data_IF_012471652226
#
_entry.id   IF_012471652226
#
_cell.length_a   1.000
_cell.length_b   1.000
_cell.length_c   1.000
_cell.angle_alpha   90.00
_cell.angle_beta   90.00
_cell.angle_gamma   90.00
#
_symmetry.space_group_name_H-M   'P 1'
#
loop_
_entity.id
_entity.type
_entity.pdbx_description
1 polymer ?
#
# COMPACT_ATOMS: atom_id res chain seq x y z
N UNK A 1 24.15 -22.48 1.56
CA UNK A 1 24.91 -20.84 2.47
C UNK A 1 25.19 -20.05 0.93
N UNK A 2 24.66 -18.82 0.66
CA UNK A 2 25.12 -17.83 0.05
C UNK A 2 25.59 -16.81 1.02
N UNK A 3 26.78 -15.45 0.33
CA UNK A 3 26.91 -14.14 0.72
C UNK A 3 26.11 -13.38 0.31
N UNK A 4 24.94 -12.76 0.84
CA UNK A 4 24.57 -11.21 0.43
C UNK A 4 25.45 -9.77 0.80
N UNK A 5 25.69 -9.55 0.20
CA UNK A 5 26.30 -8.20 0.58
C UNK A 5 25.23 -6.87 0.57
N UNK A 6 24.83 -6.07 1.78
CA UNK A 6 23.55 -5.83 0.87
C UNK A 6 24.29 -3.74 1.29
N UNK A 7 24.15 -3.59 0.06
CA UNK A 7 23.93 -1.61 0.18
C UNK A 7 23.17 -0.78 0.87
N UNK A 8 23.49 0.15 1.21
CA UNK A 8 22.97 1.49 2.20
C UNK A 8 21.35 1.45 1.64
N UNK A 9 21.02 1.70 0.21
CA UNK A 9 19.67 2.10 -0.32
C UNK A 9 18.88 0.78 0.46
N UNK A 10 19.14 -0.27 0.32
CA UNK A 10 18.65 -1.74 1.17
C UNK A 10 18.11 -1.56 2.19
N UNK A 11 19.01 -0.98 3.15
CA UNK A 11 18.94 -1.19 4.70
C UNK A 11 18.29 0.36 4.92
N UNK A 12 18.41 1.11 4.08
CA UNK A 12 17.15 2.47 4.43
C UNK A 12 15.64 2.62 3.98
N UNK A 13 15.74 1.62 2.95
CA UNK A 13 14.57 0.94 2.44
C UNK A 13 13.44 0.53 3.29
N UNK A 14 14.23 -0.75 3.99
CA UNK A 14 13.60 -1.87 5.01
C UNK A 14 14.88 -2.22 5.76
N UNK A 15 14.78 -1.54 7.47
CA UNK A 15 15.76 -1.94 8.32
C UNK A 15 15.52 -3.88 8.31
N UNK A 16 14.61 -4.63 8.35
CA UNK A 16 14.82 -5.78 8.60
C UNK A 16 14.97 -6.65 7.71
N UNK A 17 15.48 -6.29 6.48
CA UNK A 17 15.91 -6.70 5.49
C UNK A 17 17.28 -8.01 5.76
N UNK A 18 17.93 -7.59 7.06
CA UNK A 18 18.62 -8.52 7.53
C UNK A 18 18.28 -9.46 7.53
N UNK A 19 17.12 -10.14 8.09
CA UNK A 19 16.75 -11.57 8.43
C UNK A 19 15.72 -12.12 7.28
N UNK A 20 15.52 -10.88 6.14
CA UNK A 20 14.84 -11.91 4.94
C UNK A 20 16.03 -12.77 4.26
N UNK A 21 17.45 -12.83 4.44
CA UNK A 21 17.83 -13.66 3.76
C UNK A 21 18.19 -14.96 4.53
N UNK A 22 17.04 -15.70 4.78
CA UNK A 22 17.13 -16.60 5.85
C UNK A 22 18.34 -18.12 5.58
N UNK A 23 18.64 -18.46 5.93
CA UNK A 23 19.77 -19.73 6.43
C UNK A 23 21.66 -19.31 5.26
N UNK A 24 21.48 -18.41 5.53
CA UNK A 24 22.37 -17.05 4.54
C UNK A 24 23.61 -16.45 5.29
N UNK A 25 24.51 -16.59 5.18
CA UNK A 25 25.22 -15.30 5.26
C UNK A 25 25.26 -14.07 4.99
N UNK A 26 25.00 -12.59 5.97
CA UNK A 26 24.72 -11.23 5.48
C UNK A 26 25.64 -10.81 6.03
N UNK A 27 26.23 -10.16 4.48
CA UNK A 27 27.36 -9.41 4.86
C UNK A 27 27.24 -7.36 4.98
N UNK A 28 27.96 -6.86 6.03
CA UNK A 28 27.48 -5.37 5.85
C UNK A 28 28.81 -5.21 5.56
N UNK A 29 28.99 -4.07 4.73
CA UNK A 29 30.20 -3.32 4.40
C UNK A 29 30.22 -2.39 5.50
N UNK A 30 31.90 -1.75 6.17
CA UNK A 30 31.95 -0.68 6.84
C UNK A 30 31.07 0.78 6.32
N UNK A 31 31.09 0.77 5.27
CA UNK A 31 31.08 2.18 4.19
C UNK A 31 29.39 2.39 4.33
N UNK A 32 28.89 1.39 4.67
CA UNK A 32 27.56 1.17 4.84
C UNK A 32 27.32 1.24 6.01
N UNK A 33 27.71 1.18 6.92
CA UNK A 33 27.46 1.39 8.21
C UNK A 33 27.56 2.72 8.60
N UNK A 34 28.91 3.44 8.00
CA UNK A 34 29.36 4.81 8.20
C UNK A 34 28.34 5.59 7.45
N UNK A 35 27.75 5.40 6.24
CA UNK A 35 27.06 6.04 4.86
C UNK A 35 25.52 6.00 6.23
N UNK A 36 24.84 5.07 6.22
CA UNK A 36 23.40 5.18 7.13
C UNK A 36 23.70 6.34 8.52
N UNK A 37 24.67 6.32 8.65
CA UNK A 37 25.40 6.99 10.57
C UNK A 37 24.73 8.79 10.07
N UNK A 38 25.08 9.14 8.41
CA UNK A 38 24.67 10.34 7.69
C UNK A 38 23.07 10.23 8.07
N UNK A 39 22.30 10.03 7.95
CA UNK A 39 20.82 9.59 7.57
C UNK A 39 20.25 9.67 9.14
N UNK A 40 20.59 9.46 10.26
CA UNK A 40 20.29 9.22 11.50
C UNK A 40 19.54 10.60 11.86
N UNK A 41 19.92 11.62 11.27
CA UNK A 41 19.56 12.95 11.87
C UNK A 41 18.63 13.23 10.67
N UNK A 42 18.40 12.77 9.52
CA UNK A 42 16.78 12.81 8.76
C UNK A 42 15.66 12.74 9.60
N UNK A 43 14.48 13.94 9.23
CA UNK A 43 13.49 14.02 9.88
C UNK A 43 12.25 13.17 8.91
N UNK A 44 12.94 12.21 7.60
CA UNK A 44 12.00 11.19 6.79
C UNK A 44 12.19 9.87 7.35
N UNK A 45 11.51 8.97 6.59
CA UNK A 45 11.59 7.68 6.53
C UNK A 45 12.96 7.01 6.82
N UNK A 46 14.04 7.23 5.83
CA UNK A 46 15.20 7.12 5.76
C UNK A 46 15.96 7.40 6.76
N UNK A 47 15.72 8.60 7.57
CA UNK A 47 16.28 8.92 8.76
C UNK A 47 15.71 7.87 10.09
N UNK A 48 14.44 8.05 10.18
CA UNK A 48 13.71 6.36 11.06
C UNK A 48 14.58 4.76 10.70
N UNK A 49 14.47 4.83 9.61
CA UNK A 49 15.31 3.63 9.10
C UNK A 49 16.67 3.34 9.29
N UNK A 50 17.20 4.25 9.34
CA UNK A 50 18.22 4.40 9.91
C UNK A 50 18.82 3.93 11.23
N UNK A 51 17.65 5.20 11.76
CA UNK A 51 17.46 4.85 13.45
C UNK A 51 17.78 3.02 13.83
N UNK A 52 16.41 2.56 13.00
CA UNK A 52 16.12 1.31 13.56
C UNK A 52 17.21 0.24 12.90
N UNK A 53 17.71 0.41 11.92
CA UNK A 53 19.00 -0.55 11.38
C UNK A 53 20.14 -0.03 12.91
N UNK A 54 20.56 0.97 13.29
CA UNK A 54 21.53 1.10 14.03
C UNK A 54 21.63 0.28 15.14
N UNK A 55 19.79 0.68 15.65
CA UNK A 55 19.62 -0.54 17.36
C UNK A 55 19.41 -1.92 17.04
N UNK A 56 18.96 -2.30 15.68
CA UNK A 56 19.36 -3.63 15.53
C UNK A 56 20.24 -4.00 15.42
N UNK A 57 21.53 -3.36 14.96
CA UNK A 57 22.77 -3.53 14.88
C UNK A 57 23.84 -3.86 16.16
N UNK A 58 22.91 -2.42 16.86
CA UNK A 58 23.92 -2.80 18.20
C UNK A 58 23.41 -3.77 19.36
N UNK A 59 21.53 -4.09 18.74
CA UNK A 59 21.67 -5.46 20.02
C UNK A 59 22.15 -6.70 19.51
N UNK A 60 22.48 -6.81 18.11
CA UNK A 60 23.60 -8.08 17.76
C UNK A 60 24.55 -7.92 18.47
N UNK A 61 25.12 -6.88 18.01
CA UNK A 61 26.75 -6.67 18.87
C UNK A 61 26.55 -7.22 20.56
N UNK A 62 25.62 -6.98 21.43
CA UNK A 62 25.69 -7.81 22.50
C UNK A 62 25.65 -9.16 22.63
N UNK A 63 25.07 -9.67 21.68
CA UNK A 63 25.44 -11.53 20.96
C UNK A 63 26.69 -12.14 21.06
N UNK A 64 27.52 -10.92 20.26
CA UNK A 64 28.79 -11.56 19.90
C UNK A 64 30.12 -10.28 19.63
N UNK A 65 30.67 -10.86 18.64
CA UNK A 65 31.56 -9.80 18.05
C UNK A 65 30.76 -9.43 16.00
N UNK A 66 30.24 -8.42 15.74
CA UNK A 66 30.16 -8.68 14.92
C UNK A 66 30.75 -8.81 13.11
N UNK A 67 32.42 -8.88 14.03
CA UNK A 67 33.54 -8.73 12.79
C UNK A 67 33.65 -10.11 12.58
N UNK A 68 33.53 -11.44 13.61
CA UNK A 68 33.56 -12.31 13.61
C UNK A 68 32.50 -13.19 13.14
N UNK A 69 30.72 -12.80 13.46
CA UNK A 69 29.60 -12.71 12.63
C UNK A 69 28.50 -13.51 13.54
N UNK A 70 27.72 -13.17 14.29
CA UNK A 70 26.26 -13.43 14.97
C UNK A 70 25.43 -13.88 14.16
N UNK A 71 24.95 -15.22 14.76
CA UNK A 71 23.93 -15.81 14.79
C UNK A 71 22.63 -15.05 14.58
N UNK A 72 21.55 -14.99 13.32
CA UNK A 72 20.07 -14.50 13.18
C UNK A 72 19.16 -15.07 13.62
N UNK A 73 18.15 -14.57 14.08
CA UNK A 73 16.91 -15.88 14.58
C UNK A 73 16.65 -16.51 12.95
N UNK A 74 16.58 -16.26 12.78
CA UNK A 74 16.08 -16.76 10.64
C UNK A 74 17.34 -17.91 10.47
N UNK A 75 17.79 -17.85 11.18
CA UNK A 75 19.04 -19.16 10.96
C UNK A 75 20.35 -19.21 10.19
N UNK A 76 20.55 -17.65 10.02
CA UNK A 76 21.81 -17.26 9.26
C UNK A 76 22.19 -16.61 9.91
N UNK A 77 23.86 -16.31 9.43
CA UNK A 77 24.95 -15.44 10.04
C UNK A 77 25.24 -13.75 9.44
N UNK A 78 25.13 -12.62 10.54
CA UNK A 78 25.61 -11.52 10.09
C UNK A 78 26.79 -11.09 10.24
N UNK A 79 27.58 -10.50 9.69
CA UNK A 79 29.09 -10.55 9.85
C UNK A 79 29.12 -8.42 9.16
N UNK A 80 29.91 -8.49 9.85
CA UNK A 80 30.14 -6.57 9.46
C UNK A 80 32.03 -6.87 8.72
N UNK A 81 31.79 -6.15 7.77
CA UNK A 81 33.03 -6.87 6.80
C UNK A 81 34.03 -5.60 6.33
N UNK A 82 35.02 -5.46 6.40
CA UNK A 82 36.37 -4.67 5.79
C UNK A 82 36.72 -4.31 4.65
N UNK A 83 37.30 -3.89 3.69
CA UNK A 83 38.38 -3.75 2.73
C UNK A 83 39.51 -3.88 3.60
N UNK A 84 40.59 -5.05 3.93
CA UNK A 84 41.58 -5.57 4.45
C UNK A 84 42.77 -4.91 3.26
N UNK A 85 43.80 -3.88 3.78
CA UNK A 85 44.52 -3.15 2.81
C UNK A 85 45.61 -3.79 2.22
N UNK A 86 45.58 -4.83 1.40
CA UNK A 86 46.24 -5.41 0.58
C UNK A 86 47.85 -4.76 0.52
N UNK A 87 48.93 -4.82 0.91
CA UNK A 87 49.90 -3.89 0.81
C UNK A 87 50.41 -3.77 -0.68
N UNK A 88 49.93 -4.64 -1.41
CA UNK A 88 49.77 -4.69 -3.03
C UNK A 88 49.52 -3.65 -3.78
N UNK A 89 50.02 -2.18 -3.98
CA UNK A 89 49.09 -1.28 -4.53
C UNK A 89 49.26 -1.45 -6.42
N UNK A 90 47.51 -1.82 -6.56
CA UNK A 90 47.13 -1.05 -7.75
C UNK A 90 45.38 -0.77 -7.78
N UNK A 91 45.69 0.64 -6.82
CA UNK A 91 44.68 1.33 -7.45
C UNK A 91 44.05 1.16 -8.20
N UNK A 92 43.09 1.00 -8.93
CA UNK A 92 42.41 1.00 -9.97
C UNK A 92 42.03 2.40 -9.99
N UNK A 93 42.64 3.46 -10.86
CA UNK A 93 42.13 4.26 -11.27
C UNK A 93 40.86 4.51 -11.15
N UNK A 94 40.11 5.18 -10.61
CA UNK A 94 38.44 5.23 -11.15
C UNK A 94 37.79 5.43 -9.86
N UNK A 95 37.23 6.48 -9.23
CA UNK A 95 36.32 6.98 -8.69
C UNK A 95 36.02 6.49 -6.85
N UNK A 96 36.37 7.30 -6.35
CA UNK A 96 36.57 6.89 -4.65
C UNK A 96 35.16 7.01 -4.27
N UNK A 97 34.44 6.49 -5.02
CA UNK A 97 32.91 6.18 -4.04
C UNK A 97 32.40 5.28 -3.36
N UNK A 98 31.75 5.52 -2.19
CA UNK A 98 31.05 4.56 -1.78
C UNK A 98 30.69 3.25 -2.57
N UNK A 99 29.76 2.94 -3.44
CA UNK A 99 29.61 2.23 -4.23
C UNK A 99 30.38 1.53 -4.77
N UNK A 100 31.75 1.91 -5.45
CA UNK A 100 32.98 1.53 -5.72
C UNK A 100 33.40 0.60 -4.90
N UNK A 101 33.77 1.13 -3.49
CA UNK A 101 34.26 0.06 -2.06
C UNK A 101 33.55 -1.14 -2.05
N UNK A 102 31.96 -1.01 -2.06
CA UNK A 102 31.18 -1.88 -2.11
C UNK A 102 31.73 -2.92 -2.80
N UNK A 103 31.49 -2.59 -4.13
CA UNK A 103 31.57 -3.60 -5.26
C UNK A 103 33.47 -4.16 -4.85
N UNK A 104 34.07 -3.32 -4.89
CA UNK A 104 35.63 -3.63 -4.83
C UNK A 104 35.23 -4.87 -3.67
N UNK A 105 34.74 -4.73 -2.29
CA UNK A 105 34.64 -5.46 -1.42
C UNK A 105 34.26 -7.01 -1.43
N UNK A 106 33.37 -6.75 -2.52
CA UNK A 106 32.07 -7.89 -2.68
C UNK A 106 32.94 -8.88 -3.77
N UNK A 107 33.88 -8.49 -4.65
CA UNK A 107 34.50 -9.36 -5.00
C UNK A 107 35.94 -9.68 -4.60
N UNK A 108 36.41 -8.73 -3.56
CA UNK A 108 37.55 -9.37 -2.45
C UNK A 108 36.40 -10.84 -1.97
N UNK A 109 35.97 -11.01 -1.28
CA UNK A 109 34.78 -11.77 -1.05
C UNK A 109 34.62 -13.01 -1.57
N UNK A 110 34.37 -12.83 -3.14
CA UNK A 110 33.83 -13.65 -3.68
C UNK A 110 35.20 -14.28 -4.36
N UNK A 111 36.72 -13.43 -4.74
CA UNK A 111 37.57 -14.45 -5.11
C UNK A 111 38.33 -15.05 -3.50
N UNK A 112 37.78 -14.91 -2.52
CA UNK A 112 38.43 -15.58 -1.32
C UNK A 112 37.73 -16.84 -0.88
N UNK A 113 36.61 -16.71 -1.31
CA UNK A 113 35.42 -18.15 -0.70
C UNK A 113 35.04 -18.32 -2.48
N UNK A 114 35.41 -19.03 -3.54
CA UNK A 114 34.88 -19.11 -4.76
C UNK A 114 33.79 -20.28 -4.82
N UNK A 115 33.66 -21.31 -3.49
CA UNK A 115 32.49 -22.14 -3.54
C UNK A 115 31.41 -21.46 -3.04
N UNK A 116 31.43 -20.15 -2.76
CA UNK A 116 30.44 -19.69 -1.64
C UNK A 116 29.54 -19.09 -2.73
N UNK A 117 28.93 -18.71 -3.83
CA UNK A 117 27.93 -17.91 -4.30
C UNK A 117 28.07 -16.29 -3.61
N UNK A 118 28.24 -15.35 -4.02
CA UNK A 118 28.19 -14.13 -3.54
C UNK A 118 27.84 -12.96 -4.25
N UNK A 119 26.90 -12.49 -3.89
CA UNK A 119 25.48 -11.90 -4.70
C UNK A 119 25.32 -10.65 -4.00
N UNK A 120 25.82 -9.16 -4.69
CA UNK A 120 25.33 -7.90 -4.16
C UNK A 120 23.75 -7.71 -4.33
N UNK A 121 23.23 -7.07 -3.23
CA UNK A 121 21.66 -6.90 -2.97
C UNK A 121 21.73 -5.33 -3.27
N UNK A 122 21.42 -4.57 -3.77
CA UNK A 122 21.14 -3.24 -4.26
C UNK A 122 20.02 -2.79 -4.79
N UNK A 123 19.13 -1.88 -4.52
CA UNK A 123 17.95 -1.19 -5.14
C UNK A 123 18.55 -0.04 -6.19
N UNK A 124 20.30 -0.07 -6.46
CA UNK A 124 20.22 0.77 -7.43
C UNK A 124 20.54 0.11 -8.62
N UNK A 125 20.05 0.20 -9.87
CA UNK A 125 20.08 -0.15 -11.05
C UNK A 125 21.63 0.18 -11.73
N UNK A 126 22.16 1.46 -11.31
CA UNK A 126 23.61 1.50 -11.88
C UNK A 126 24.44 0.74 -11.38
N UNK A 127 24.16 0.88 -10.18
CA UNK A 127 25.23 -0.34 -9.33
C UNK A 127 25.14 -1.67 -9.72
N UNK A 128 23.99 -2.37 -9.82
CA UNK A 128 23.27 -3.51 -10.12
C UNK A 128 24.45 -3.84 -11.63
N UNK A 129 24.30 -2.84 -12.57
CA UNK A 129 24.97 -3.10 -14.03
C UNK A 129 26.64 -3.00 -13.61
N UNK A 130 26.94 -2.31 -12.92
CA UNK A 130 28.38 -1.83 -12.63
C UNK A 130 29.15 -3.51 -12.12
N UNK A 131 28.16 -3.63 -11.19
CA UNK A 131 28.68 -5.26 -11.09
C UNK A 131 28.45 -6.41 -11.84
N UNK A 132 27.32 -6.47 -12.32
CA UNK A 132 27.30 -7.54 -13.59
C UNK A 132 28.66 -7.07 -14.68
N UNK A 133 29.11 -6.11 -14.67
CA UNK A 133 30.15 -5.53 -15.56
C UNK A 133 31.67 -5.92 -15.16
N UNK A 134 31.67 -6.41 -13.97
CA UNK A 134 32.85 -7.04 -13.34
C UNK A 134 32.69 -7.90 -12.63
N UNK A 135 31.49 -8.98 -13.39
CA UNK A 135 31.74 -10.25 -12.92
C UNK A 135 30.63 -10.86 -11.75
N UNK A 136 30.25 -9.79 -10.89
CA UNK A 136 30.01 -10.04 -9.71
C UNK A 136 28.44 -9.80 -9.76
N UNK A 137 27.22 -11.24 -9.44
CA UNK A 137 26.13 -11.34 -9.45
C UNK A 137 25.38 -10.27 -8.85
N UNK A 138 24.70 -9.33 -8.84
CA UNK A 138 23.65 -8.66 -8.38
C UNK A 138 22.22 -8.88 -8.32
N UNK A 139 21.61 -8.58 -7.28
CA UNK A 139 19.70 -8.98 -7.34
C UNK A 139 19.61 -7.45 -6.56
N UNK A 140 18.54 -7.17 -6.81
CA UNK A 140 17.37 -6.27 -6.31
C UNK A 140 17.02 -6.75 -4.84
N UNK A 141 16.27 -5.77 -4.45
CA UNK A 141 15.94 -5.99 -2.78
C UNK A 141 14.45 -6.11 -3.21
N UNK A 142 13.56 -7.16 -3.13
CA UNK A 142 12.22 -7.28 -3.95
C UNK A 142 11.39 -7.59 -2.93
N UNK A 143 11.58 -7.85 -1.21
CA UNK A 143 10.67 -7.93 -0.15
C UNK A 143 9.31 -7.64 -0.07
N UNK A 144 9.24 -6.05 -0.66
CA UNK A 144 7.83 -5.41 -0.64
C UNK A 144 7.68 -5.26 -1.98
N UNK A 145 8.00 -6.17 -2.34
CA UNK A 145 6.55 -5.77 -4.07
C UNK A 145 5.87 -6.59 -4.35
N UNK A 146 4.77 -6.43 -3.65
CA UNK A 146 3.41 -6.81 -3.98
C UNK A 146 2.92 -6.49 -5.31
N UNK A 147 3.19 -7.47 -6.27
CA UNK A 147 2.68 -8.15 -7.86
C UNK A 147 1.25 -7.71 -7.48
N UNK A 148 0.80 -6.76 -8.31
CA UNK A 148 -0.62 -6.49 -8.40
C UNK A 148 -1.66 -7.86 -8.73
N UNK A 149 -0.83 -8.63 -9.64
CA UNK A 149 -1.28 -9.91 -10.10
C UNK A 149 -1.64 -10.95 -9.34
N UNK A 150 -0.83 -10.96 -8.04
CA UNK A 150 -1.05 -11.20 -6.26
C UNK A 150 -2.00 -11.01 -5.43
N UNK A 151 -2.65 -9.90 -5.63
CA UNK A 151 -3.55 -8.82 -4.71
C UNK A 151 -4.33 -9.77 -4.49
N UNK A 152 -4.90 -9.51 -3.38
CA UNK A 152 -6.59 -10.14 -3.46
C UNK A 152 -7.70 -9.21 -4.01
N UNK A 153 -8.09 -10.40 -4.66
CA UNK A 153 -9.53 -9.73 -5.48
C UNK A 153 -11.06 -9.50 -5.14
N UNK A 154 -11.00 -10.14 -3.60
CA UNK A 154 -12.36 -9.69 -2.71
C UNK A 154 -13.45 -10.34 -3.06
N UNK A 155 -13.39 -11.38 -4.40
CA UNK A 155 -14.41 -12.07 -5.32
C UNK A 155 -13.72 -13.28 -5.97
N UNK A 156 -14.89 -13.90 -5.89
CA UNK A 156 -15.02 -15.13 -6.61
C UNK A 156 -16.34 -15.80 -7.51
N UNK A 157 -16.19 -16.72 -8.41
CA UNK A 157 -17.08 -17.19 -9.35
C UNK A 157 -17.44 -18.51 -8.42
N UNK A 158 -18.83 -18.76 -8.68
CA UNK A 158 -19.32 -20.04 -7.93
C UNK A 158 -20.47 -20.58 -8.68
N UNK A 159 -20.34 -22.14 -9.34
CA UNK A 159 -21.25 -22.63 -9.69
C UNK A 159 -21.86 -23.29 -8.47
N UNK A 160 -23.66 -23.27 -8.88
CA UNK A 160 -24.51 -23.63 -8.00
C UNK A 160 -25.77 -25.00 -8.85
N UNK A 161 -26.18 -25.87 -8.35
CA UNK A 161 -27.53 -26.27 -8.68
C UNK A 161 -28.65 -25.55 -9.08
N UNK A 162 -29.86 -26.30 -9.62
CA UNK A 162 -30.77 -25.28 -10.12
C UNK A 162 -31.21 -25.68 -8.45
N UNK A 163 -31.29 -26.46 -7.72
CA UNK A 163 -31.86 -26.71 -5.99
C UNK A 163 -31.31 -25.86 -5.05
N UNK A 164 -29.71 -25.83 -5.77
CA UNK A 164 -29.31 -24.59 -4.64
C UNK A 164 -29.60 -23.82 -4.69
N UNK A 165 -29.69 -22.96 -6.40
CA UNK A 165 -30.19 -21.43 -6.71
C UNK A 165 -31.81 -20.93 -6.09
N UNK A 166 -32.51 -21.88 -5.77
CA UNK A 166 -33.72 -21.84 -5.68
C UNK A 166 -33.84 -21.85 -4.44
N UNK A 167 -33.34 -22.96 -3.39
CA UNK A 167 -32.74 -22.60 -1.84
C UNK A 167 -32.02 -21.37 -1.83
N UNK A 168 -31.46 -20.77 -2.25
CA UNK A 168 -30.54 -19.31 -1.86
C UNK A 168 -31.78 -18.60 -1.98
N UNK A 169 -32.73 -18.13 -2.79
CA UNK A 169 -33.54 -17.48 -3.43
C UNK A 169 -35.02 -18.11 -2.31
N UNK A 170 -34.97 -18.35 -1.94
CA UNK A 170 -36.34 -18.89 -0.86
C UNK A 170 -35.65 -18.76 0.59
N UNK A 171 -34.50 -18.78 1.05
CA UNK A 171 -34.13 -18.74 2.46
C UNK A 171 -33.21 -17.87 2.39
N UNK A 172 -32.42 -16.89 1.65
CA UNK A 172 -31.26 -16.06 1.60
C UNK A 172 -30.21 -16.20 1.71
N UNK A 173 -29.82 -17.60 2.28
CA UNK A 173 -28.77 -17.92 2.71
C UNK A 173 -28.20 -19.55 1.73
N UNK A 174 -27.01 -19.98 1.31
CA UNK A 174 -26.38 -21.37 0.72
C UNK A 174 -24.99 -21.36 2.07
N UNK A 175 -24.81 -22.74 2.18
CA UNK A 175 -23.78 -23.16 2.77
C UNK A 175 -22.72 -23.24 1.78
N UNK A 176 -21.81 -22.71 2.26
CA UNK A 176 -20.35 -23.16 1.56
C UNK A 176 -19.87 -24.26 1.77
N UNK A 177 -19.56 -25.17 0.64
CA UNK A 177 -19.31 -26.42 1.23
C UNK A 177 -17.85 -26.63 0.54
N UNK A 178 -16.68 -27.76 0.96
CA UNK A 178 -15.54 -27.85 0.66
C UNK A 178 -14.67 -27.10 1.25
N UNK A 179 -13.38 -27.36 1.11
CA UNK A 179 -12.38 -26.62 1.54
C UNK A 179 -11.08 -25.70 0.49
N UNK A 180 -11.97 -25.03 -0.26
CA UNK A 180 -11.65 -23.27 -0.08
C UNK A 180 -12.05 -22.95 1.46
N UNK A 181 -10.55 -21.82 1.87
CA UNK A 181 -10.88 -21.07 3.13
C UNK A 181 -11.61 -19.72 2.72
N UNK A 182 -12.72 -19.61 2.76
CA UNK A 182 -12.92 -18.57 2.31
C UNK A 182 -13.13 -17.16 3.32
N UNK A 183 -13.08 -15.60 2.93
CA UNK A 183 -12.89 -14.87 3.76
C UNK A 183 -14.09 -13.91 3.89
N UNK A 184 -14.29 -13.84 5.09
CA UNK A 184 -15.51 -12.39 5.58
C UNK A 184 -15.77 -11.71 4.68
N UNK A 185 -17.21 -11.53 4.62
CA UNK A 185 -16.84 -10.23 3.23
C UNK A 185 -16.63 -10.34 1.53
N UNK A 186 -15.84 -11.31 1.73
CA UNK A 186 -15.73 -11.82 -0.21
C UNK A 186 -17.00 -11.94 -1.24
N UNK A 187 -17.04 -11.44 -2.07
CA UNK A 187 -17.62 -11.73 -2.89
C UNK A 187 -17.90 -12.76 -3.77
N UNK A 188 -18.91 -12.81 -4.11
CA UNK A 188 -19.34 -14.40 -5.27
C UNK A 188 -20.48 -13.81 -6.17
N UNK A 189 -20.19 -14.03 -7.20
CA UNK A 189 -21.12 -14.13 -8.14
C UNK A 189 -21.64 -15.58 -8.30
N UNK A 190 -22.41 -15.87 -7.76
CA UNK A 190 -23.30 -17.21 -8.14
C UNK A 190 -24.38 -17.78 -9.55
N UNK A 191 -23.74 -18.37 -9.84
CA UNK A 191 -24.17 -19.07 -11.22
C UNK A 191 -24.94 -20.27 -11.31
N UNK A 192 -25.71 -20.43 -11.62
CA UNK A 192 -26.64 -21.64 -11.96
C UNK A 192 -25.80 -22.56 -12.83
N UNK A 193 -25.47 -23.97 -12.49
CA UNK A 193 -24.96 -24.50 -13.45
C UNK A 193 -26.37 -25.08 -14.34
N UNK A 194 -25.65 -24.88 -16.13
CA UNK A 194 -26.22 -24.85 -17.05
C UNK A 194 -26.76 -23.64 -17.50
N UNK A 195 -26.97 -23.01 -16.88
CA UNK A 195 -27.62 -21.73 -17.07
C UNK A 195 -26.99 -20.40 -17.18
N UNK A 196 -26.13 -19.98 -17.66
CA UNK A 196 -25.38 -18.48 -17.06
C UNK A 196 -25.85 -17.23 -17.06
N UNK A 197 -26.86 -17.26 -17.29
CA UNK A 197 -27.74 -15.84 -17.68
C UNK A 197 -28.48 -15.92 -15.68
N UNK A 198 -28.46 -17.16 -15.33
CA UNK A 198 -29.02 -16.90 -13.74
C UNK A 198 -28.28 -17.07 -12.94
N UNK A 199 -28.31 -15.67 -12.61
CA UNK A 199 -26.95 -15.46 -11.54
C UNK A 199 -27.67 -15.06 -9.91
N UNK A 200 -27.11 -14.60 -9.48
CA UNK A 200 -27.15 -13.91 -8.11
C UNK A 200 -25.76 -13.42 -7.45
N UNK A 201 -25.74 -11.91 -6.74
CA UNK A 201 -24.81 -11.67 -6.36
C UNK A 201 -24.74 -11.79 -4.78
N UNK A 202 -23.64 -11.91 -4.42
CA UNK A 202 -23.64 -13.00 -3.06
C UNK A 202 -22.44 -12.17 -2.16
N UNK A 203 -22.22 -12.20 -0.46
CA UNK A 203 -21.12 -11.99 -0.20
C UNK A 203 -21.16 -13.47 0.76
N UNK A 204 -19.83 -13.03 1.06
CA UNK A 204 -19.35 -14.83 2.54
C UNK A 204 -19.53 -13.85 3.79
N UNK A 205 -20.66 -14.64 4.29
CA UNK A 205 -21.44 -14.34 5.82
C UNK A 205 -19.88 -14.16 7.15
N UNK A 206 -20.23 -13.35 8.04
CA UNK A 206 -19.13 -13.00 9.01
C UNK A 206 -18.23 -14.43 9.51
N UNK A 207 -19.10 -15.35 9.53
CA UNK A 207 -18.31 -17.20 9.65
C UNK A 207 -17.54 -17.80 8.94
N UNK A 208 -18.05 -17.15 7.38
CA UNK A 208 -16.72 -17.66 6.88
C UNK A 208 -17.51 -18.88 5.52
N UNK A 209 -18.81 -19.59 6.60
CA UNK A 209 -19.35 -20.26 5.90
C UNK A 209 -20.68 -20.46 4.85
N UNK A 210 -21.08 -19.29 4.89
CA UNK A 210 -22.57 -18.84 4.24
C UNK A 210 -22.57 -18.01 3.13
N UNK A 211 -23.13 -18.28 1.96
CA UNK A 211 -23.31 -17.06 1.21
C UNK A 211 -24.54 -16.52 1.81
N UNK A 212 -24.70 -14.90 1.58
CA UNK A 212 -25.82 -14.27 2.10
C UNK A 212 -25.64 -13.06 0.65
N UNK A 213 -27.06 -12.83 0.22
CA UNK A 213 -27.51 -11.68 -0.29
C UNK A 213 -26.78 -9.90 0.09
N UNK A 214 -26.16 -9.59 -0.69
CA UNK A 214 -26.03 -8.30 -0.90
C UNK A 214 -27.00 -7.01 -1.16
N UNK A 215 -26.84 -5.78 -0.61
CA UNK A 215 -27.78 -5.04 -0.19
C UNK A 215 -28.38 -4.46 -1.53
N UNK A 216 -29.47 -4.52 -2.02
CA UNK A 216 -29.69 -4.02 -3.04
C UNK A 216 -30.17 -2.61 -3.38
N UNK A 217 -28.65 -2.23 -4.21
CA UNK A 217 -28.03 -0.64 -4.82
C UNK A 217 -28.99 -0.68 -6.35
N UNK A 218 -29.80 -1.30 -6.86
CA UNK A 218 -30.74 -1.28 -8.14
C UNK A 218 -31.27 0.17 -8.49
N UNK A 219 -31.69 0.69 -7.58
CA UNK A 219 -32.11 1.90 -7.32
C UNK A 219 -31.22 3.19 -7.38
N UNK A 220 -30.02 2.83 -7.28
CA UNK A 220 -29.07 3.68 -7.06
C UNK A 220 -28.66 4.42 -5.67
N UNK A 221 -27.41 4.52 -5.52
CA UNK A 221 -26.36 5.43 -4.09
C UNK A 221 -26.82 6.66 -4.77
N UNK A 222 -27.12 7.87 -3.80
CA UNK A 222 -26.77 9.37 -3.89
C UNK A 222 -27.43 9.61 -5.60
N UNK A 223 -28.17 9.07 -6.28
CA UNK A 223 -27.83 8.94 -7.65
C UNK A 223 -27.54 8.73 -8.51
N UNK A 224 -26.65 7.64 -7.82
CA UNK A 224 -25.57 7.30 -8.72
C UNK A 224 -25.96 5.54 -9.02
N UNK A 225 -26.09 4.68 -10.38
CA UNK A 225 -26.56 3.47 -10.22
C UNK A 225 -25.49 2.38 -10.52
N UNK A 226 -24.95 1.42 -9.90
CA UNK A 226 -24.29 0.91 -10.42
C UNK A 226 -24.76 0.16 -12.03
N UNK A 227 -24.02 -0.09 -12.76
CA UNK A 227 -23.64 -0.61 -14.23
C UNK A 227 -22.82 -1.64 -14.26
N UNK A 228 -21.97 -2.29 -13.41
CA UNK A 228 -21.83 -4.20 -13.43
C UNK A 228 -21.74 -4.62 -11.76
N UNK A 229 -21.19 -5.67 -11.90
CA UNK A 229 -21.70 -6.43 -10.68
C UNK A 229 -20.61 -6.07 -9.76
N UNK A 230 -19.19 -5.72 -10.25
CA UNK A 230 -17.90 -5.04 -9.23
C UNK A 230 -18.61 -3.63 -8.79
N UNK A 231 -19.40 -3.19 -9.20
CA UNK A 231 -19.97 -1.46 -8.80
C UNK A 231 -21.12 -2.10 -7.77
N UNK A 232 -21.68 -2.83 -7.76
CA UNK A 232 -22.79 -3.34 -6.73
C UNK A 232 -21.91 -4.07 -5.30
N UNK A 233 -20.89 -4.87 -6.12
CA UNK A 233 -20.19 -5.13 -4.21
C UNK A 233 -19.41 -3.81 -3.87
N UNK A 234 -19.06 -2.96 -4.53
CA UNK A 234 -18.77 -2.14 -4.42
C UNK A 234 -19.95 -0.98 -3.32
N UNK A 235 -20.85 -0.96 -3.41
CA UNK A 235 -21.99 -0.30 -3.29
C UNK A 235 -22.11 -1.09 -1.62
N UNK A 236 -22.25 -2.30 -1.83
CA UNK A 236 -22.78 -3.41 -0.72
C UNK A 236 -21.29 -3.06 0.56
N UNK A 237 -20.35 -2.78 0.07
CA UNK A 237 -19.07 -2.88 0.87
C UNK A 237 -19.00 -1.48 1.66
N UNK A 238 -19.37 -0.23 1.05
CA UNK A 238 -19.61 0.73 1.29
C UNK A 238 -20.35 1.27 1.96
N UNK A 239 -21.55 0.68 2.24
CA UNK A 239 -23.45 0.76 2.80
C UNK A 239 -23.13 0.16 3.99
N UNK A 240 -22.19 -0.89 4.24
CA UNK A 240 -22.24 -1.93 5.26
C UNK A 240 -21.17 -1.23 6.56
N UNK A 241 -21.87 -0.81 7.51
CA UNK A 241 -21.30 -0.15 8.01
C UNK A 241 -20.41 -1.08 9.35
N UNK A 242 -20.44 -2.43 9.32
CA UNK A 242 -19.66 -3.50 10.01
C UNK A 242 -17.98 -3.60 9.24
N UNK A 243 -18.12 -3.17 7.99
CA UNK A 243 -16.75 -3.21 7.61
C UNK A 243 -15.82 -1.19 7.48
N UNK A 244 -15.22 -1.52 8.03
CA UNK A 244 -14.43 -0.35 8.89
C UNK A 244 -13.88 0.16 7.22
N UNK A 245 -12.65 -1.09 7.08
CA UNK A 245 -12.25 -0.48 5.60
C UNK A 245 -12.59 -1.46 4.74
N UNK A 246 -12.51 -0.15 3.70
CA UNK A 246 -12.55 -0.51 1.88
C UNK A 246 -11.82 0.07 0.91
N UNK A 247 -11.11 -0.60 0.36
CA UNK A 247 -10.33 -0.73 -1.00
C UNK A 247 -11.27 -0.63 -2.32
N UNK A 248 -11.21 0.36 -3.03
CA UNK A 248 -11.98 0.63 -4.42
C UNK A 248 -10.56 0.55 -5.64
N UNK A 249 -10.07 -0.62 -5.58
CA UNK A 249 -9.05 -0.60 -6.46
C UNK A 249 -9.47 -0.74 -7.92
N UNK A 250 -9.23 -0.06 -9.54
CA UNK A 250 -9.44 -0.06 -10.34
C UNK A 250 -8.90 1.02 -11.22
N UNK A 251 -9.17 0.62 -12.63
CA UNK A 251 -8.93 2.11 -13.83
C UNK A 251 -9.24 2.90 -13.57
N UNK A 252 -8.64 3.86 -13.71
CA UNK A 252 -9.29 5.29 -14.24
C UNK A 252 -10.62 5.80 -14.50
N UNK A 253 -11.69 6.56 -14.31
CA UNK A 253 -12.92 6.50 -15.23
C UNK A 253 -13.84 5.48 -14.44
N UNK A 254 -13.33 4.04 -14.11
CA UNK A 254 -14.72 3.71 -13.57
C UNK A 254 -15.32 3.62 -12.30
N UNK A 255 -15.37 5.10 -12.15
CA UNK A 255 -16.46 5.94 -10.78
C UNK A 255 -16.11 5.36 -8.96
N UNK A 256 -14.60 4.97 -9.16
CA UNK A 256 -14.13 4.39 -7.46
C UNK A 256 -14.77 5.83 -6.75
N UNK A 257 -14.45 6.88 -6.33
CA UNK A 257 -13.90 8.22 -6.24
C UNK A 257 -15.61 8.70 -6.11
N UNK A 258 -16.48 8.65 -7.12
CA UNK A 258 -17.82 9.04 -7.21
C UNK A 258 -18.61 7.75 -6.47
N UNK A 259 -18.58 6.91 -6.09
CA UNK A 259 -19.41 5.98 -5.70
C UNK A 259 -18.92 6.01 -3.97
N UNK A 260 -17.53 5.98 -3.71
CA UNK A 260 -17.32 6.41 -2.58
C UNK A 260 -17.87 7.50 -1.79
N UNK A 261 -18.25 8.71 -2.68
CA UNK A 261 -18.57 9.65 -2.31
C UNK A 261 -19.92 9.86 -2.02
N UNK A 262 -20.34 9.26 -2.83
CA UNK A 262 -21.92 9.07 -3.05
C UNK A 262 -22.64 8.20 -1.69
N UNK A 263 -21.76 6.64 -1.62
CA UNK A 263 -22.17 6.18 -0.17
C UNK A 263 -21.75 7.24 0.68
N UNK A 264 -20.58 7.44 1.06
CA UNK A 264 -20.30 8.84 2.16
C UNK A 264 -21.64 9.81 2.50
N UNK A 265 -22.35 10.87 1.30
CA UNK A 265 -22.93 11.94 1.28
C UNK A 265 -24.49 11.02 1.67
N UNK A 266 -24.58 9.75 1.66
CA UNK A 266 -25.87 9.01 1.71
C UNK A 266 -25.87 9.00 2.80
N UNK A 267 -24.99 8.39 3.75
CA UNK A 267 -24.41 7.49 5.25
C UNK A 267 -24.14 8.99 6.27
N UNK A 268 -24.01 10.08 6.13
CA UNK A 268 -23.65 11.15 6.49
C UNK A 268 -24.87 12.33 6.55
N UNK A 269 -25.57 12.44 5.27
CA UNK A 269 -26.74 13.91 5.40
C UNK A 269 -28.24 12.96 4.94
N UNK A 270 -28.16 11.54 4.67
CA UNK A 270 -29.63 11.22 4.95
C UNK A 270 -29.59 10.46 5.94
N UNK A 271 -29.00 9.10 6.51
CA UNK A 271 -28.52 7.85 7.19
C UNK A 271 -28.20 8.58 8.81
N UNK A 272 -27.11 9.97 8.62
CA UNK A 272 -27.21 10.68 9.99
C UNK A 272 -26.54 9.83 10.53
N UNK A 273 -25.61 8.31 10.29
CA UNK A 273 -24.68 7.52 10.61
C UNK A 273 -23.62 8.18 11.15
N UNK A 274 -22.88 9.04 9.83
CA UNK A 274 -21.26 10.17 10.13
C UNK A 274 -21.69 11.13 10.70
N UNK A 275 -20.82 12.01 11.29
CA UNK A 275 -20.40 12.86 11.66
C UNK A 275 -20.57 13.69 10.59
N UNK A 276 -19.84 13.75 9.69
CA UNK A 276 -19.11 14.43 8.57
C UNK A 276 -18.03 12.93 7.39
N UNK A 277 -18.65 13.62 5.91
CA UNK A 277 -17.64 13.16 4.82
C UNK A 277 -16.32 13.88 4.52
N UNK A 278 -15.26 13.31 5.05
CA UNK A 278 -14.18 13.59 4.65
C UNK A 278 -13.49 13.18 3.33
N UNK A 279 -13.35 14.02 2.68
CA UNK A 279 -12.12 13.33 1.15
C UNK A 279 -11.17 14.08 1.37
N UNK A 280 -10.33 13.19 1.02
CA UNK A 280 -8.63 13.26 1.25
C UNK A 280 -8.15 12.81 0.23
N UNK A 281 -6.91 13.99 -0.16
CA UNK A 281 -6.01 13.38 -1.17
C UNK A 281 -4.55 13.60 -1.12
N UNK A 282 -3.27 12.73 -1.28
CA UNK A 282 -2.27 13.08 -1.45
C UNK A 282 -1.78 14.05 -1.81
N UNK A 283 -0.90 15.44 -1.72
CA UNK A 283 -0.68 15.96 -2.68
C UNK A 283 1.11 16.18 -2.89
N UNK A 284 1.02 15.77 -4.14
CA UNK A 284 2.38 15.19 -4.93
C UNK A 284 3.19 17.00 -5.45
N UNK A 285 4.16 17.34 -5.28
CA UNK A 285 4.63 18.28 -5.42
C UNK A 285 5.18 18.25 -6.92
N UNK A 286 4.84 18.11 -8.29
CA UNK A 286 5.31 18.28 -9.22
C UNK A 286 6.53 18.89 -9.49
N UNK A 287 7.67 18.75 -8.95
CA UNK A 287 9.04 19.82 -9.65
C UNK A 287 9.03 21.05 -8.90
N UNK A 288 8.43 21.63 -7.91
CA UNK A 288 8.22 22.60 -7.74
C UNK A 288 7.81 22.75 -5.73
N UNK A 289 8.34 23.10 -5.04
CA UNK A 289 8.15 23.21 -3.75
C UNK A 289 6.91 24.14 -3.71
N UNK A 290 5.75 23.62 -3.54
CA UNK A 290 4.59 24.63 -2.56
C UNK A 290 4.76 25.96 -2.65
N UNK A 291 6.21 26.07 -1.71
CA UNK A 291 6.62 27.70 -1.57
C UNK A 291 6.64 28.49 -2.47
N UNK A 292 6.65 27.91 -3.67
CA UNK A 292 7.17 28.98 -4.72
C UNK A 292 5.44 29.96 -5.11
N UNK A 293 4.76 29.52 -4.89
CA UNK A 293 3.28 29.68 -5.41
C UNK A 293 2.71 30.83 -4.93
N UNK A 294 2.17 31.82 -5.22
CA UNK A 294 1.43 32.79 -4.72
C UNK A 294 0.22 32.44 -4.07
N UNK A 295 0.06 33.08 -2.54
CA UNK A 295 -1.11 33.24 -2.23
C UNK A 295 -1.25 31.92 -0.72
N UNK A 296 -2.64 31.87 -0.19
CA UNK A 296 -2.63 30.62 1.05
C UNK A 296 -2.09 29.52 0.89
N UNK A 297 -2.41 29.27 1.07
CA UNK A 297 -2.44 27.26 1.74
C UNK A 297 -2.99 26.67 0.72
N UNK A 298 -4.73 27.15 1.15
CA UNK A 298 -5.51 26.94 0.68
C UNK A 298 -5.44 26.63 -1.21
N UNK A 299 -4.61 27.96 -1.52
CA UNK A 299 -5.51 28.23 -3.10
C UNK A 299 -4.43 28.09 -3.45
N UNK A 300 -2.83 27.48 -2.78
CA UNK A 300 -2.18 26.60 -3.43
C UNK A 300 -2.59 24.94 -3.44
N UNK A 301 -3.58 24.80 -3.03
CA UNK A 301 -4.15 23.04 -2.52
C UNK A 301 -5.31 23.39 -3.63
N UNK A 302 -5.72 23.86 -4.40
CA UNK A 302 -6.98 24.05 -5.00
C UNK A 302 -6.92 23.14 -6.32
N UNK A 303 -6.12 23.23 -7.13
CA UNK A 303 -5.91 22.63 -7.99
C UNK A 303 -5.88 21.33 -7.94
N UNK A 304 -5.48 20.42 -6.71
CA UNK A 304 -5.43 19.17 -6.22
C UNK A 304 -6.95 18.41 -6.06
N UNK A 305 -7.66 19.77 -5.65
CA UNK A 305 -8.66 18.93 -5.20
C UNK A 305 -10.17 19.32 -5.85
N UNK A 306 -9.73 20.43 -7.29
CA UNK A 306 -10.76 20.33 -8.28
C UNK A 306 -11.34 19.40 -8.91
N UNK A 307 -10.65 17.99 -8.59
CA UNK A 307 -11.49 16.98 -9.27
C UNK A 307 -12.29 16.00 -8.37
N UNK A 308 -12.11 16.50 -7.08
CA UNK A 308 -13.31 16.57 -5.87
C UNK A 308 -14.20 17.26 -5.55
N UNK A 309 -14.25 18.53 -5.84
CA UNK A 309 -15.10 19.49 -6.01
C UNK A 309 -16.24 19.17 -7.58
N UNK A 310 -15.60 19.21 -8.70
CA UNK A 310 -16.19 18.56 -9.57
C UNK A 310 -17.52 17.13 -9.29
N UNK A 311 -16.97 16.19 -8.60
CA UNK A 311 -17.69 15.19 -8.24
C UNK A 311 -18.54 15.65 -7.78
N UNK A 312 -18.34 16.49 -6.57
CA UNK A 312 -19.56 17.16 -5.58
C UNK A 312 -20.18 18.03 -6.51
N UNK A 313 -20.29 18.20 -7.11
CA UNK A 313 -20.90 19.41 -7.91
C UNK A 313 -22.36 18.42 -8.94
N UNK A 314 -21.48 16.99 -9.72
CA UNK A 314 -22.40 16.25 -10.46
C UNK A 314 -22.91 15.44 -9.21
N UNK A 315 -22.59 15.06 -7.74
CA UNK A 315 -23.39 14.35 -6.92
C UNK A 315 -24.50 15.07 -6.73
N UNK A 316 -24.18 16.91 -6.34
CA UNK A 316 -25.60 17.41 -5.89
C UNK A 316 -26.49 17.65 -6.85
N UNK A 317 -26.13 17.80 -8.63
CA UNK A 317 -27.34 17.36 -9.55
C UNK A 317 -27.65 16.44 -9.61
N UNK A 318 -27.42 15.25 -9.39
CA UNK A 318 -27.86 13.96 -9.82
C UNK A 318 -28.90 13.93 -8.62
N UNK A 319 -28.87 14.80 -7.29
CA UNK A 319 -29.44 14.43 -6.66
C UNK A 319 -30.84 15.54 -6.28
N UNK A 320 -30.90 16.24 -7.17
CA UNK A 320 -32.12 17.47 -7.12
C UNK A 320 -33.56 17.13 -6.99
N UNK A 321 -33.92 16.18 -6.67
CA UNK A 321 -35.23 15.91 -6.34
C UNK A 321 -35.87 15.72 -5.33
N UNK A 322 -34.68 16.02 -4.06
CA UNK A 322 -34.98 15.33 -3.03
C UNK A 322 -34.26 16.40 -1.67
N UNK A 323 -34.71 17.43 -1.11
CA UNK A 323 -34.03 18.46 -0.52
C UNK A 323 -32.98 19.30 -1.23
N UNK A 324 -33.15 20.37 -1.62
CA UNK A 324 -32.16 21.96 -2.39
C UNK A 324 -31.16 21.68 -1.72
N UNK A 325 -29.99 20.63 -1.26
CA UNK A 325 -28.70 20.73 -0.94
C UNK A 325 -27.67 20.76 -2.02
N UNK A 326 -27.36 22.10 -2.38
CA UNK A 326 -25.96 22.06 -3.06
C UNK A 326 -24.83 21.80 -2.50
N UNK A 327 -24.03 21.41 -3.03
CA UNK A 327 -22.77 20.84 -2.61
C UNK A 327 -22.14 22.01 -1.86
N UNK A 328 -22.19 23.61 -1.89
CA UNK A 328 -21.46 24.87 -1.20
C UNK A 328 -22.70 24.84 0.13
N UNK A 329 -23.76 24.42 0.24
CA UNK A 329 -24.23 24.12 1.71
C UNK A 329 -23.80 23.30 2.61
N UNK A 330 -24.20 22.04 2.08
CA UNK A 330 -22.65 20.87 2.78
C UNK A 330 -21.59 20.88 3.31
N UNK A 331 -20.57 21.77 2.46
CA UNK A 331 -19.57 21.96 2.44
C UNK A 331 -19.46 23.08 3.96
N UNK A 332 -20.39 24.41 3.74
CA UNK A 332 -20.50 25.73 4.47
C UNK A 332 -21.14 24.75 6.03
N UNK A 333 -21.49 23.69 6.47
CA UNK A 333 -22.40 23.22 7.02
C UNK A 333 -21.21 22.00 7.91
N UNK A 334 -20.25 22.08 7.26
CA UNK A 334 -19.16 21.14 7.66
C UNK A 334 -19.55 19.73 7.61
N UNK A 335 -20.94 19.13 6.96
CA UNK A 335 -21.25 17.85 6.39
C UNK A 335 -20.10 17.21 5.41
N UNK A 336 -19.68 18.00 4.47
CA UNK A 336 -18.53 17.70 4.01
C UNK A 336 -17.58 18.42 4.20
N UNK A 337 -15.95 17.68 4.44
CA UNK A 337 -14.65 18.56 4.12
C UNK A 337 -13.98 17.93 3.52
N UNK A 338 -13.17 18.50 2.40
CA UNK A 338 -12.41 18.43 1.10
C UNK A 338 -10.96 18.99 1.88
N UNK A 339 -10.12 18.26 2.62
CA UNK A 339 -8.60 18.37 2.53
C UNK A 339 -7.47 17.72 2.29
N UNK A 340 -5.80 18.08 2.30
CA UNK A 340 -4.79 17.53 1.79
C UNK A 340 -4.99 16.78 2.95
N UNK A 341 -4.21 15.99 2.60
CA UNK A 341 -3.84 14.63 3.68
C UNK A 341 -2.74 14.80 5.08
N UNK A 342 -1.81 16.01 4.04
CA UNK A 342 -1.30 16.54 5.54
C UNK A 342 -2.03 16.85 7.02
N UNK A 343 -2.73 17.43 6.42
CA UNK A 343 -3.71 17.80 7.67
C UNK A 343 -4.10 17.07 8.09
N UNK A 344 -4.26 15.33 7.84
CA UNK A 344 -4.61 14.72 8.96
C UNK A 344 -3.92 14.77 9.72
N UNK A 345 -2.81 14.37 9.95
CA UNK A 345 -2.04 14.54 11.13
C UNK A 345 -2.14 14.50 11.74
N UNK A 346 -2.07 14.19 13.01
CA UNK A 346 -2.20 14.51 14.63
C UNK A 346 -3.64 15.15 14.87
N UNK A 347 -4.40 14.74 14.50
CA UNK A 347 -5.49 14.72 14.61
C UNK A 347 -6.29 13.04 15.02
N UNK A 348 -6.92 13.03 15.60
CA UNK A 348 -7.78 11.34 16.06
C UNK A 348 -9.27 11.44 15.05
N UNK A 349 -9.81 10.87 13.71
CA UNK A 349 -10.73 10.76 13.46
C UNK A 349 -12.01 10.17 13.96
N UNK A 350 -13.18 10.31 14.71
CA UNK A 350 -14.13 9.04 14.88
C UNK A 350 -15.31 10.07 14.46
N UNK A 351 -16.16 9.00 14.21
CA UNK A 351 -17.52 8.68 13.46
C UNK A 351 -17.56 9.76 12.77
N UNK A 352 -16.78 9.51 11.67
CA UNK A 352 -16.42 10.21 10.13
C UNK A 352 -16.77 8.72 8.84
N UNK A 353 -17.14 9.37 7.68
CA UNK A 353 -17.11 8.77 6.49
C UNK A 353 -16.12 9.46 6.20
N UNK A 354 -14.73 8.43 5.63
CA UNK A 354 -13.68 9.15 5.25
C UNK A 354 -12.86 8.57 3.96
N UNK A 355 -12.73 9.13 2.62
CA UNK A 355 -12.28 8.55 1.60
C UNK A 355 -10.96 9.60 1.38
N UNK A 356 -10.06 8.16 1.03
CA UNK A 356 -8.65 8.99 0.68
C UNK A 356 -8.65 8.26 -0.79
N UNK A 357 -8.46 9.47 -1.93
CA UNK A 357 -8.79 9.52 -3.21
C UNK A 357 -7.16 9.30 -3.39
N UNK A 358 -6.68 8.53 -4.58
CA UNK A 358 -5.48 8.27 -5.19
C UNK A 358 -4.68 7.75 -4.48
N UNK A 359 -4.99 6.89 -3.56
CA UNK A 359 -4.26 6.16 -2.66
C UNK A 359 -2.87 5.46 -3.10
N UNK A 360 -2.89 4.86 -4.38
CA UNK A 360 -1.87 4.75 -5.37
C UNK A 360 -0.53 5.48 -5.17
N UNK A 361 -0.33 6.80 -4.61
CA UNK A 361 0.79 7.84 -4.23
C UNK A 361 0.57 7.79 -3.01
N UNK A 362 0.35 7.08 -2.33
CA UNK A 362 0.84 6.81 -0.44
C UNK A 362 1.99 6.01 -0.53
N UNK A 363 2.85 7.00 0.47
CA UNK A 363 3.90 5.65 0.55
C UNK A 363 3.55 4.44 1.51
N UNK A 364 4.23 3.80 1.75
CA UNK A 364 3.70 2.39 2.98
C UNK A 364 3.35 3.24 4.86
N UNK A 365 4.05 3.89 5.02
CA UNK A 365 4.22 4.44 6.22
C UNK A 365 3.44 5.64 6.40
N UNK A 366 2.57 6.08 5.22
CA UNK A 366 1.25 7.35 5.24
C UNK A 366 0.12 6.35 5.05
N UNK A 367 0.15 5.52 4.54
CA UNK A 367 -0.99 4.46 4.43
C UNK A 367 -0.93 3.94 6.17
N UNK A 368 -0.19 3.88 6.34
CA UNK A 368 -0.17 2.63 8.17
C UNK A 368 -0.26 4.49 9.00
N UNK A 369 0.07 4.97 8.97
CA UNK A 369 -0.02 6.42 9.59
C UNK A 369 -1.70 6.69 9.31
N UNK A 370 -2.50 6.64 8.30
CA UNK A 370 -3.89 7.23 8.53
C UNK A 370 -4.38 6.08 8.75
N UNK A 371 -4.40 5.25 8.52
CA UNK A 371 -4.70 3.54 9.19
C UNK A 371 -5.22 3.88 10.61
N UNK A 372 -3.99 3.69 11.12
CA UNK A 372 -3.94 4.11 12.85
C UNK A 372 -4.70 5.43 13.16
N UNK A 373 -4.67 6.16 12.86
CA UNK A 373 -5.44 7.39 13.47
C UNK A 373 -7.04 7.48 13.20
N UNK A 374 -7.52 6.23 12.70
CA UNK A 374 -8.83 6.13 12.30
C UNK A 374 -9.45 5.81 13.83
N UNK A 375 -10.28 6.84 13.78
CA UNK A 375 -10.99 6.08 15.77
C UNK A 375 -12.54 5.51 15.58
N UNK A 376 -12.66 5.26 17.07
CA UNK A 376 -14.18 4.57 17.33
C UNK A 376 -14.96 5.15 16.16
N UNK A 377 -16.50 4.39 15.37
CA UNK A 377 -17.64 4.56 14.74
C UNK A 377 -16.62 5.53 13.32
N UNK A 378 -15.37 5.34 12.95
CA UNK A 378 -15.32 5.80 11.60
C UNK A 378 -14.79 4.54 10.50
N UNK A 379 -15.28 4.41 8.90
CA UNK A 379 -15.56 3.80 8.32
C UNK A 379 -14.60 4.74 6.99
N UNK A 380 -13.00 3.92 6.80
CA UNK A 380 -12.25 4.63 5.84
C UNK A 380 -12.27 4.11 4.69
N UNK A 381 -12.39 4.81 3.46
CA UNK A 381 -12.05 4.07 1.82
C UNK A 381 -11.06 4.71 1.21
N UNK A 382 -10.50 3.96 0.69
CA UNK A 382 -9.30 4.06 -0.15
C UNK A 382 -9.59 3.41 -1.61
N UNK A 383 -9.41 4.66 -2.64
CA UNK A 383 -9.83 4.42 -3.98
C UNK A 383 -8.73 4.92 -4.53
N UNK A 384 -8.24 4.08 -5.68
CA UNK A 384 -7.22 4.01 -6.50
C UNK A 384 -6.71 2.89 -7.72
N UNK A 385 -6.05 3.32 -8.35
CA UNK A 385 -5.83 3.17 -9.61
C UNK A 385 -3.71 2.39 -9.64
N UNK A 386 -3.70 1.01 -9.49
CA UNK A 386 -2.14 0.91 -9.19
C UNK A 386 -0.88 1.44 -10.30
N UNK A 387 -2.08 1.21 -11.63
CA UNK A 387 -0.90 1.80 -12.64
C UNK A 387 -0.78 3.24 -12.83
N UNK A 388 -1.79 4.15 -11.94
CA UNK A 388 -1.63 5.69 -12.59
C UNK A 388 -0.85 6.56 -11.03
N UNK A 389 0.47 6.05 -10.91
CA UNK A 389 1.43 6.79 -10.37
C UNK A 389 2.13 7.60 -10.52
N UNK A 390 1.60 8.98 -9.70
CA UNK A 390 2.55 10.68 -10.10
C UNK A 390 3.53 10.70 -8.68
N UNK A 391 3.47 9.91 -8.37
CA UNK A 391 4.79 9.89 -6.99
C UNK A 391 5.73 9.82 -6.85
N UNK A 392 6.74 10.45 -7.60
CA UNK A 392 7.78 10.02 -8.21
C UNK A 392 9.08 8.93 -6.99
N UNK A 393 8.34 8.87 -5.68
CA UNK A 393 9.38 7.93 -4.63
C UNK A 393 8.27 6.87 -4.29
N UNK A 394 7.28 6.06 -5.26
CA UNK A 394 6.55 4.50 -5.03
C UNK A 394 6.36 4.52 -6.35
N UNK A 395 6.21 3.55 -6.47
CA UNK A 395 6.30 2.34 -7.80
C UNK A 395 4.66 1.43 -7.99
N UNK A 396 4.24 0.84 -8.48
CA UNK A 396 2.99 -0.11 -8.78
C UNK A 396 3.09 -1.23 -7.46
N UNK A 397 4.85 -1.80 -7.42
CA UNK A 397 4.77 -2.33 -6.55
C UNK A 397 4.81 -1.95 -4.80
N UNK A 398 5.38 -0.93 -4.55
CA UNK A 398 5.79 -0.19 -3.13
C UNK A 398 5.25 0.82 -2.70
N UNK A 399 4.22 1.05 -3.28
CA UNK A 399 3.22 2.15 -3.55
C UNK A 399 1.83 1.48 -1.38
N UNK A 400 1.58 2.69 -1.24
CA UNK A 400 1.01 2.65 0.41
C UNK A 400 -0.46 1.71 -0.31
N UNK A 401 -1.38 1.79 -1.40
CA UNK A 401 -2.11 1.53 -1.33
C UNK A 401 -2.20 -0.47 -1.99
N UNK A 402 -0.99 -0.22 -2.41
CA UNK A 402 -0.97 -1.90 -2.79
C UNK A 402 -0.55 -2.56 -0.98
N UNK A 403 0.11 -2.15 -0.46
CA UNK A 403 0.47 -2.41 0.98
C UNK A 403 -0.24 -2.34 1.60
N UNK A 404 -2.14 -1.94 1.34
CA UNK A 404 -3.07 -1.85 2.43
C UNK A 404 -3.73 -2.95 2.15
N UNK A 405 -3.66 -3.63 0.77
CA UNK A 405 -4.87 -4.48 0.39
C UNK A 405 -4.04 -5.95 0.21
N UNK A 406 -2.39 -6.11 0.75
CA UNK A 406 -1.76 -7.21 0.90
C UNK A 406 -2.14 -8.06 2.15
#
# INVERSE_FOLDING_TARGET
MKNYILDTNVLLHDPHSLLSFKNNNVLIPIEVIEEIDRFKRDPTERGQNARTFSRMLDGLRSQGRLSEGVVLSTGGHLRVVFQSKTRNGHAAVGNNSVDSRIVALARSVQKARPRIPTILVTKDINLRIKADALGLPAEDYESDRVLIEDLYTGMFDLAASAEEMAGFRAEGELELRGDPKYFPNEYCTLTEAGNPKRTALTKVDPSGKKLVPIVDSREGVWGIKPRNREQHFAFDALLDDRVKLVTLMGKAGTGKTLMAMAAGLKRTVLDREFRRLVVARPTISMGRELGFLPGSLEEKLEPWMQPIHDALELLSDLNMGNEHRRSHDLMRSGSIVVEALSYIRGRSIAHQFMVIDEAQNLTPLEAKTIITRVGHGTKIVFTGDPYQIDNPYVDSSSNGFNYTVS
#
